data_IF_652003660390
#
_entry.id   IF_652003660390
#
_cell.length_a   1.000
_cell.length_b   1.000
_cell.length_c   1.000
_cell.angle_alpha   90.00
_cell.angle_beta   90.00
_cell.angle_gamma   90.00
#
_symmetry.space_group_name_H-M   'P 1'
#
loop_
_entity.id
_entity.type
_entity.pdbx_description
1 polymer ?
#
# COMPACT_ATOMS: atom_id res chain seq x y z
N UNK A 1 83.40 -27.35 36.91
CA UNK A 1 83.24 -28.36 36.24
C UNK A 1 82.22 -28.00 34.98
N UNK A 2 82.88 -27.96 34.07
CA UNK A 2 83.08 -29.10 33.29
C UNK A 2 81.97 -30.39 32.66
N UNK A 3 81.66 -30.41 31.66
CA UNK A 3 82.35 -29.65 30.00
C UNK A 3 81.26 -30.63 29.45
N UNK A 4 80.79 -30.57 27.86
CA UNK A 4 80.90 -31.32 26.62
C UNK A 4 79.95 -32.57 26.89
N UNK A 5 78.97 -32.83 25.79
CA UNK A 5 79.61 -32.67 24.23
C UNK A 5 78.98 -32.97 23.33
N UNK A 6 78.58 -32.14 22.23
CA UNK A 6 78.09 -32.40 20.75
C UNK A 6 78.53 -33.66 20.54
N UNK A 7 77.72 -34.92 19.69
CA UNK A 7 77.91 -35.85 18.70
C UNK A 7 76.27 -36.04 17.98
N UNK A 8 76.91 -35.99 16.60
CA UNK A 8 75.51 -35.90 15.63
C UNK A 8 75.52 -37.36 15.26
N UNK A 9 75.14 -37.54 13.34
CA UNK A 9 73.83 -37.31 13.58
C UNK A 9 73.36 -39.06 13.01
N UNK A 10 71.77 -39.33 12.16
CA UNK A 10 72.15 -39.58 10.55
C UNK A 10 69.99 -39.54 10.52
N UNK A 11 69.89 -39.27 9.63
CA UNK A 11 68.59 -39.29 9.11
C UNK A 11 67.93 -40.20 8.35
N UNK A 12 66.91 -40.49 8.07
CA UNK A 12 66.20 -40.97 7.11
C UNK A 12 66.03 -42.43 6.97
N UNK A 13 64.82 -43.33 7.49
CA UNK A 13 63.50 -43.70 6.43
C UNK A 13 63.04 -44.10 7.17
N UNK A 14 61.09 -43.54 7.40
CA UNK A 14 59.85 -43.96 6.59
C UNK A 14 59.83 -45.53 6.55
N UNK A 15 58.44 -45.69 7.10
CA UNK A 15 57.15 -45.75 6.24
C UNK A 15 56.12 -46.41 7.57
N UNK A 16 54.72 -45.47 7.47
CA UNK A 16 53.54 -46.11 7.99
C UNK A 16 53.47 -46.47 9.44
N UNK A 17 52.35 -45.53 10.34
CA UNK A 17 50.92 -46.77 10.81
C UNK A 17 50.62 -46.41 12.05
N UNK A 18 49.58 -45.60 12.16
CA UNK A 18 48.92 -45.43 13.10
C UNK A 18 48.93 -44.64 14.50
N UNK A 19 48.00 -43.52 15.14
CA UNK A 19 47.13 -43.30 15.82
C UNK A 19 47.98 -41.91 16.84
N UNK A 20 47.21 -41.23 16.96
CA UNK A 20 46.89 -40.02 17.68
C UNK A 20 48.00 -39.13 17.76
N UNK A 21 48.29 -38.41 17.17
CA UNK A 21 48.38 -36.93 17.38
C UNK A 21 47.19 -36.15 17.50
N UNK A 22 46.04 -36.01 18.57
CA UNK A 22 45.06 -34.79 18.83
C UNK A 22 45.79 -33.67 18.34
N UNK A 23 46.07 -32.78 17.20
CA UNK A 23 45.97 -31.37 17.00
C UNK A 23 45.13 -31.01 18.05
N UNK A 24 45.20 -29.77 18.56
CA UNK A 24 44.41 -28.52 19.34
C UNK A 24 43.61 -28.19 18.12
N UNK A 25 42.28 -28.73 17.64
CA UNK A 25 41.62 -28.20 17.17
C UNK A 25 40.05 -27.22 17.36
N UNK A 26 40.87 -27.12 18.67
CA UNK A 26 39.80 -26.87 19.58
C UNK A 26 39.53 -25.64 20.40
N UNK A 27 40.88 -24.97 20.13
CA UNK A 27 40.99 -23.48 20.72
C UNK A 27 40.02 -22.29 20.37
N UNK A 28 38.61 -22.13 20.78
CA UNK A 28 38.14 -21.48 21.40
C UNK A 28 38.84 -19.95 20.03
N UNK A 29 37.24 -19.92 19.06
CA UNK A 29 37.58 -18.70 18.38
C UNK A 29 36.85 -17.79 19.28
N UNK A 30 37.39 -16.73 20.19
CA UNK A 30 37.25 -15.72 21.53
C UNK A 30 36.95 -14.99 20.66
N UNK A 31 35.85 -14.56 20.87
CA UNK A 31 35.49 -13.02 20.34
C UNK A 31 34.30 -13.23 18.61
N UNK A 32 34.33 -11.90 18.69
CA UNK A 32 33.39 -11.30 17.24
C UNK A 32 34.10 -12.63 16.14
N UNK A 33 35.29 -12.65 16.11
CA UNK A 33 35.74 -14.37 14.82
C UNK A 33 35.11 -15.43 14.62
N UNK A 34 34.17 -15.95 15.88
CA UNK A 34 33.40 -16.84 16.02
C UNK A 34 31.87 -16.53 15.71
N UNK A 35 32.00 -15.44 16.37
CA UNK A 35 30.53 -15.03 15.78
C UNK A 35 30.74 -14.47 14.11
N UNK A 36 31.07 -13.77 13.30
CA UNK A 36 31.45 -14.01 12.13
C UNK A 36 31.68 -15.26 11.68
N UNK A 37 32.16 -16.15 12.12
CA UNK A 37 31.69 -17.52 11.26
C UNK A 37 30.37 -18.12 11.64
N UNK A 38 29.79 -17.90 12.60
CA UNK A 38 28.30 -18.65 12.37
C UNK A 38 27.57 -17.86 11.74
N UNK A 39 27.78 -16.51 11.47
CA UNK A 39 26.88 -15.44 10.38
C UNK A 39 27.11 -15.89 9.42
N UNK A 40 28.24 -16.52 8.38
CA UNK A 40 28.45 -16.82 7.32
C UNK A 40 28.16 -18.45 7.19
N UNK A 41 27.56 -18.81 7.79
CA UNK A 41 26.56 -20.79 8.10
C UNK A 41 25.29 -20.21 7.22
N UNK A 42 24.88 -21.59 6.27
CA UNK A 42 23.64 -21.87 5.81
C UNK A 42 22.29 -22.37 7.01
N UNK A 43 23.17 -22.10 7.79
CA UNK A 43 22.04 -22.38 9.21
C UNK A 43 21.18 -21.06 9.45
N UNK A 44 20.22 -20.93 9.46
CA UNK A 44 19.40 -19.89 10.14
C UNK A 44 19.39 -19.54 11.46
N UNK A 45 18.94 -20.21 12.30
CA UNK A 45 19.27 -20.42 13.48
C UNK A 45 20.47 -19.66 14.23
N UNK A 46 21.98 -20.66 13.60
CA UNK A 46 22.78 -19.93 13.80
C UNK A 46 23.54 -18.59 13.25
N UNK A 47 23.02 -18.29 11.96
CA UNK A 47 23.27 -16.94 12.00
C UNK A 47 22.13 -15.60 12.73
N UNK A 48 20.99 -16.25 13.37
CA UNK A 48 20.14 -15.18 14.21
C UNK A 48 21.08 -15.36 15.50
N UNK A 49 21.80 -16.58 16.29
CA UNK A 49 22.33 -16.40 17.51
C UNK A 49 23.57 -15.80 17.23
N UNK A 50 24.30 -15.70 15.96
CA UNK A 50 25.44 -14.81 15.66
C UNK A 50 25.00 -13.30 16.20
N UNK A 51 24.10 -12.57 15.10
CA UNK A 51 23.18 -11.59 15.45
C UNK A 51 23.35 -11.16 17.05
N UNK A 52 22.34 -12.04 17.62
CA UNK A 52 21.71 -11.46 19.04
C UNK A 52 23.06 -11.71 19.36
N UNK A 53 24.17 -12.07 19.53
CA UNK A 53 25.51 -12.22 20.05
C UNK A 53 26.15 -10.68 19.72
N UNK A 54 26.05 -10.42 18.84
CA UNK A 54 26.85 -8.92 17.89
C UNK A 54 27.03 -7.39 19.14
N UNK A 55 26.13 -7.43 20.06
CA UNK A 55 26.26 -6.28 20.50
C UNK A 55 27.56 -6.70 21.83
N UNK A 56 27.45 -7.64 22.31
CA UNK A 56 28.58 -8.09 22.72
C UNK A 56 30.22 -7.73 22.81
N UNK A 57 30.41 -7.35 21.35
CA UNK A 57 31.04 -6.97 20.78
C UNK A 57 31.68 -5.43 20.65
N UNK A 58 30.69 -4.53 20.47
CA UNK A 58 31.38 -2.88 19.93
C UNK A 58 31.11 -3.20 19.00
N UNK A 59 31.63 -2.21 18.52
CA UNK A 59 31.60 -1.54 17.16
C UNK A 59 31.76 -2.63 15.96
N UNK A 60 32.77 -3.72 16.15
CA UNK A 60 32.68 -4.50 15.23
C UNK A 60 31.72 -5.24 15.44
N UNK A 61 30.73 -5.87 16.61
CA UNK A 61 29.69 -6.40 16.38
C UNK A 61 28.63 -5.87 16.06
N UNK A 62 28.39 -4.28 15.79
CA UNK A 62 27.46 -3.18 15.19
C UNK A 62 27.13 -3.20 13.74
N UNK A 63 29.07 -3.03 13.27
CA UNK A 63 28.94 -3.49 11.54
C UNK A 63 27.96 -4.94 11.19
N UNK A 64 28.42 -6.22 12.07
CA UNK A 64 28.05 -7.54 11.90
C UNK A 64 26.56 -7.18 11.63
N UNK A 65 26.36 -6.97 12.88
CA UNK A 65 24.03 -6.07 12.61
C UNK A 65 23.58 -5.77 11.96
N UNK A 66 24.28 -4.10 11.48
CA UNK A 66 24.23 -3.70 9.94
C UNK A 66 23.92 -4.64 8.94
N UNK A 67 25.21 -5.40 8.52
CA UNK A 67 25.36 -6.74 7.52
C UNK A 67 24.14 -7.50 7.68
N UNK A 68 23.92 -7.87 8.82
CA UNK A 68 22.75 -8.85 8.89
C UNK A 68 21.37 -8.63 8.31
N UNK A 69 20.87 -6.70 8.60
CA UNK A 69 19.99 -6.56 7.65
C UNK A 69 20.45 -6.82 5.92
N UNK A 70 20.71 -7.14 5.40
CA UNK A 70 20.75 -7.53 4.16
C UNK A 70 21.02 -9.08 4.00
N UNK A 71 20.53 -10.05 5.02
CA UNK A 71 20.50 -10.97 4.58
C UNK A 71 19.63 -11.71 4.04
N UNK A 72 19.74 -12.70 3.41
CA UNK A 72 18.35 -13.50 2.86
C UNK A 72 17.22 -13.48 3.27
N UNK A 73 17.48 -14.36 4.62
CA UNK A 73 16.39 -14.69 5.72
C UNK A 73 15.66 -13.64 6.16
N UNK A 74 14.33 -13.78 5.99
CA UNK A 74 13.71 -12.72 7.25
C UNK A 74 13.95 -13.07 8.75
N UNK A 75 13.99 -13.59 9.04
CA UNK A 75 14.23 -13.95 10.89
C UNK A 75 15.48 -13.53 11.00
N UNK A 76 16.51 -13.22 10.39
CA UNK A 76 17.72 -12.84 10.54
C UNK A 76 17.84 -11.57 10.54
N UNK A 77 17.61 -10.66 9.63
CA UNK A 77 16.81 -9.23 9.46
C UNK A 77 15.48 -8.63 10.63
N UNK A 78 14.75 -9.98 11.18
CA UNK A 78 14.08 -8.92 12.58
C UNK A 78 14.95 -9.05 13.89
N UNK A 79 16.02 -9.91 14.11
CA UNK A 79 17.06 -10.07 14.78
C UNK A 79 17.87 -9.04 14.93
N UNK A 80 18.38 -8.75 13.60
CA UNK A 80 19.20 -7.57 13.46
C UNK A 80 18.37 -6.29 13.75
N UNK A 81 17.18 -5.65 13.53
CA UNK A 81 16.64 -4.73 13.63
C UNK A 81 16.61 -4.82 14.84
N UNK A 82 15.87 -5.43 15.85
CA UNK A 82 15.18 -5.71 17.10
C UNK A 82 16.82 -5.12 17.88
N UNK A 83 18.10 -5.42 17.65
CA UNK A 83 19.13 -4.58 18.25
C UNK A 83 19.86 -3.81 17.80
N UNK A 84 19.38 -3.32 16.57
CA UNK A 84 19.67 -1.55 16.31
C UNK A 84 18.48 -0.25 16.44
N UNK A 85 17.38 -0.89 16.76
CA UNK A 85 16.09 0.24 16.34
C UNK A 85 17.07 1.27 17.39
N UNK A 86 17.01 0.77 18.51
CA UNK A 86 17.50 1.76 19.94
C UNK A 86 18.57 2.91 19.77
N UNK A 87 19.30 2.22 18.83
CA UNK A 87 21.05 2.79 18.87
C UNK A 87 20.99 3.95 18.18
N UNK A 88 22.04 4.87 18.89
CA UNK A 88 22.00 6.37 18.48
C UNK A 88 23.19 6.39 17.54
N UNK A 89 23.93 5.84 16.70
CA UNK A 89 25.54 5.61 16.38
C UNK A 89 25.00 6.09 15.00
N UNK A 90 25.81 6.87 14.33
CA UNK A 90 25.66 7.54 12.90
C UNK A 90 25.43 6.51 12.25
N UNK A 91 26.57 5.52 11.57
CA UNK A 91 26.75 4.86 10.94
C UNK A 91 25.31 3.53 10.69
N UNK A 92 24.72 3.54 12.06
CA UNK A 92 23.27 2.75 12.57
C UNK A 92 22.36 3.37 12.08
N UNK A 93 22.12 4.70 12.08
CA UNK A 93 21.15 5.76 11.77
C UNK A 93 21.14 5.21 10.36
N UNK A 94 22.50 5.91 9.33
CA UNK A 94 22.12 6.09 7.99
C UNK A 94 21.95 4.27 7.75
N UNK A 95 22.61 3.33 8.11
CA UNK A 95 22.16 2.17 7.97
C UNK A 95 20.45 1.54 7.61
N UNK A 96 19.88 2.16 8.83
CA UNK A 96 18.70 1.99 9.16
C UNK A 96 17.62 3.41 8.36
N UNK A 97 18.00 4.02 7.54
CA UNK A 97 17.44 5.00 6.61
C UNK A 97 17.45 4.36 5.29
N UNK A 98 18.97 3.43 4.49
CA UNK A 98 18.92 2.70 4.04
C UNK A 98 18.37 1.50 3.62
N UNK A 99 18.03 0.86 4.69
CA UNK A 99 17.55 -0.70 5.32
C UNK A 99 16.55 -0.30 4.99
N UNK A 100 15.64 -1.39 4.62
CA UNK A 100 14.07 -1.26 4.68
C UNK A 100 14.03 -2.23 5.44
N UNK A 101 13.78 -1.78 6.80
CA UNK A 101 13.49 -3.33 7.92
C UNK A 101 12.20 -3.46 7.10
N UNK A 102 11.85 -4.21 7.78
CA UNK A 102 10.15 -4.17 8.49
C UNK A 102 9.79 -3.24 9.46
N UNK A 103 9.47 -2.22 8.55
CA UNK A 103 8.15 -1.56 8.78
C UNK A 103 7.15 -2.54 9.32
N UNK A 104 6.83 -3.67 10.22
CA UNK A 104 6.54 -4.81 10.56
C UNK A 104 5.01 -5.50 9.51
N UNK A 105 4.76 -4.32 8.61
CA UNK A 105 3.24 -4.32 8.79
C UNK A 105 2.44 -4.81 9.53
N UNK A 106 2.86 -3.73 10.87
CA UNK A 106 2.17 -3.85 12.11
C UNK A 106 1.62 -2.64 11.99
N UNK A 107 0.22 -3.18 12.66
CA UNK A 107 -1.13 -2.04 12.94
C UNK A 107 -0.08 -1.00 14.31
N UNK A 108 0.13 0.24 13.92
CA UNK A 108 0.68 1.36 14.49
C UNK A 108 -0.60 1.49 15.30
N UNK A 109 -1.65 1.84 14.92
CA UNK A 109 -2.67 2.28 15.62
C UNK A 109 -4.28 1.55 15.12
N UNK A 110 -5.11 1.51 15.71
CA UNK A 110 -6.57 0.84 15.63
C UNK A 110 -7.38 2.17 15.99
N UNK A 111 -8.28 2.74 15.23
CA UNK A 111 -8.78 4.01 15.25
C UNK A 111 -10.39 3.64 14.96
N UNK A 112 -11.30 3.57 16.36
CA UNK A 112 -12.62 3.56 15.98
C UNK A 112 -13.57 4.79 15.51
N UNK A 113 -14.00 4.35 14.36
CA UNK A 113 -14.89 5.18 13.09
C UNK A 113 -16.46 4.61 13.53
N UNK A 114 -17.00 5.66 12.50
CA UNK A 114 -18.12 4.89 12.56
C UNK A 114 -18.14 3.78 10.67
N UNK A 115 -19.55 3.32 10.28
CA UNK A 115 -19.43 2.43 8.88
C UNK A 115 -19.11 3.51 7.78
N UNK A 116 -18.93 2.89 6.66
CA UNK A 116 -18.87 3.73 5.18
C UNK A 116 -17.73 4.60 5.26
N UNK A 117 -16.52 4.20 5.47
CA UNK A 117 -15.25 5.00 5.48
C UNK A 117 -14.89 5.69 4.45
N UNK A 118 -14.45 6.80 4.06
CA UNK A 118 -13.39 7.36 3.29
C UNK A 118 -12.27 7.97 3.86
N UNK A 119 -11.08 7.48 3.23
CA UNK A 119 -9.98 8.19 3.39
C UNK A 119 -9.36 9.25 2.35
N UNK A 120 -8.89 10.41 3.23
CA UNK A 120 -8.28 11.78 2.03
C UNK A 120 -6.70 10.83 1.30
N UNK A 121 -6.75 11.16 0.37
CA UNK A 121 -5.33 10.85 -1.04
C UNK A 121 -4.22 10.97 -0.10
N UNK A 122 -4.54 11.64 0.71
CA UNK A 122 -2.84 11.46 1.61
C UNK A 122 -3.11 10.76 2.83
N UNK A 123 -4.03 10.03 3.07
CA UNK A 123 -4.26 9.19 4.08
C UNK A 123 -4.16 10.22 5.71
N UNK A 124 -4.32 11.43 5.66
CA UNK A 124 -3.99 12.53 6.76
C UNK A 124 -5.59 12.02 7.78
N UNK A 125 -6.23 12.02 6.80
CA UNK A 125 -7.95 11.92 7.40
C UNK A 125 -8.99 11.07 7.25
N UNK A 126 -9.97 10.73 7.94
CA UNK A 126 -10.74 9.87 7.34
C UNK A 126 -12.27 10.38 7.99
N UNK A 127 -12.89 9.94 6.22
CA UNK A 127 -14.75 10.55 7.16
C UNK A 127 -15.07 9.13 7.10
N UNK A 128 -16.40 9.55 8.19
CA UNK A 128 -17.34 8.02 8.40
C UNK A 128 -18.51 8.42 9.37
N UNK A 129 -19.38 7.32 9.07
CA UNK A 129 -20.79 7.47 9.18
C UNK A 129 -21.05 7.18 10.50
N UNK A 130 -21.03 8.04 11.37
CA UNK A 130 -21.53 7.66 13.07
C UNK A 130 -22.99 8.22 12.97
N UNK A 131 -24.03 6.70 13.30
CA UNK A 131 -25.72 6.76 12.87
C UNK A 131 -25.96 8.14 11.62
N UNK A 132 -26.01 9.51 12.31
CA UNK A 132 -26.84 10.65 11.88
C UNK A 132 -25.97 11.36 11.92
N UNK A 133 -24.72 11.30 11.49
CA UNK A 133 -23.81 12.20 11.75
C UNK A 133 -22.43 12.02 10.67
N UNK A 134 -22.47 12.84 9.20
CA UNK A 134 -20.87 11.92 9.01
C UNK A 134 -20.06 13.07 10.12
N UNK A 135 -19.01 12.08 10.32
CA UNK A 135 -17.55 12.65 11.53
C UNK A 135 -16.06 12.59 10.22
N UNK A 136 -15.68 14.01 10.09
CA UNK A 136 -14.39 14.16 9.61
C UNK A 136 -13.31 14.10 10.92
N UNK A 137 -11.99 12.91 10.76
CA UNK A 137 -11.24 12.83 12.18
C UNK A 137 -9.73 12.84 11.47
N UNK A 138 -8.85 13.49 12.08
CA UNK A 138 -7.47 13.43 11.85
C UNK A 138 -6.97 11.74 12.52
N UNK A 139 -6.50 11.10 11.40
CA UNK A 139 -5.99 10.22 11.81
C UNK A 139 -4.24 9.67 12.56
N UNK A 140 -3.79 11.21 12.41
CA UNK A 140 -2.43 11.25 13.31
C UNK A 140 -2.99 11.27 14.66
N UNK A 141 -3.57 12.28 15.01
CA UNK A 141 -4.03 13.00 16.15
C UNK A 141 -4.96 12.06 16.77
N UNK A 142 -6.16 11.41 15.94
CA UNK A 142 -6.86 10.77 16.40
C UNK A 142 -8.44 11.39 16.36
N UNK A 143 -8.28 12.76 16.36
CA UNK A 143 -9.53 13.78 16.62
C UNK A 143 -10.25 14.26 15.75
N UNK A 144 -11.64 14.24 16.61
CA UNK A 144 -12.79 14.85 15.47
C UNK A 144 -12.85 16.19 15.09
N UNK A 145 -12.51 16.46 13.68
CA UNK A 145 -12.18 17.71 13.26
C UNK A 145 -13.19 18.46 13.22
N UNK A 146 -14.73 17.67 12.81
CA UNK A 146 -15.61 18.60 12.43
C UNK A 146 -16.94 17.54 12.02
N UNK A 147 -18.18 17.61 12.57
CA UNK A 147 -19.17 16.99 12.24
C UNK A 147 -20.25 17.72 11.09
N UNK A 148 -20.54 16.96 10.35
CA UNK A 148 -21.79 17.46 9.52
C UNK A 148 -22.90 16.15 9.69
N UNK A 149 -23.92 17.24 10.00
CA UNK A 149 -25.63 16.02 10.28
C UNK A 149 -25.76 15.63 9.23
N UNK A 150 -26.30 14.52 9.76
CA UNK A 150 -26.87 13.87 8.49
C UNK A 150 -28.62 13.92 8.10
N UNK A 151 -28.99 13.92 6.92
CA UNK A 151 -30.40 13.84 6.78
C UNK A 151 -30.65 12.58 6.46
N UNK A 152 -31.79 12.37 7.06
CA UNK A 152 -32.24 10.83 7.31
C UNK A 152 -32.86 9.34 6.19
N UNK A 153 -31.83 9.77 4.99
CA UNK A 153 -32.27 8.50 3.83
C UNK A 153 -31.49 8.61 2.99
N UNK A 154 -30.14 8.74 2.65
CA UNK A 154 -29.61 8.18 1.75
C UNK A 154 -28.08 7.51 1.65
N UNK A 155 -28.48 6.43 0.86
CA UNK A 155 -26.77 5.79 0.87
C UNK A 155 -26.28 6.30 0.68
N UNK A 156 -25.53 6.74 1.30
CA UNK A 156 -23.92 7.69 0.23
C UNK A 156 -22.85 7.24 0.33
N UNK A 157 -22.25 7.37 -0.46
CA UNK A 157 -20.87 7.51 -0.89
C UNK A 157 -20.39 9.23 -0.91
N UNK A 158 -18.92 9.14 -0.52
CA UNK A 158 -18.66 10.60 0.00
C UNK A 158 -17.06 10.04 -0.47
N UNK A 159 -16.60 11.46 -0.70
CA UNK A 159 -15.08 11.06 -1.38
C UNK A 159 -14.15 12.64 -0.56
N UNK A 160 -13.18 12.48 -0.32
CA UNK A 160 -12.52 13.64 0.53
C UNK A 160 -11.72 14.12 -0.94
N UNK A 161 -11.14 15.43 -0.69
CA UNK A 161 -10.52 16.10 -1.18
C UNK A 161 -8.79 16.14 -0.61
N UNK A 162 -8.01 16.72 -1.57
CA UNK A 162 -6.17 16.34 -0.85
C UNK A 162 -6.53 17.91 0.00
N UNK A 163 -7.43 18.60 -0.57
CA UNK A 163 -7.39 19.96 0.31
C UNK A 163 -9.01 19.04 2.02
N UNK A 164 -8.15 19.49 3.11
CA UNK A 164 -8.50 18.33 4.05
C UNK A 164 -9.92 18.84 4.38
N UNK A 165 -10.71 20.23 3.90
CA UNK A 165 -11.75 20.32 4.21
C UNK A 165 -12.83 20.16 3.20
N UNK A 166 -12.63 19.84 2.10
CA UNK A 166 -13.55 19.40 0.77
C UNK A 166 -13.80 17.96 1.19
N UNK A 167 -15.20 17.78 1.53
CA UNK A 167 -15.77 16.17 0.98
C UNK A 167 -17.09 16.73 0.21
N UNK A 168 -17.50 15.52 -0.94
CA UNK A 168 -18.03 15.56 -2.07
C UNK A 168 -18.73 14.30 -1.82
N UNK A 169 -20.23 14.29 -1.62
CA UNK A 169 -21.22 13.18 -1.08
C UNK A 169 -22.03 13.17 -2.17
N UNK A 170 -23.00 11.75 -2.39
CA UNK A 170 -24.03 11.61 -3.27
C UNK A 170 -25.18 11.78 -2.20
N UNK A 171 -26.57 12.18 -2.83
CA UNK A 171 -27.74 12.11 -2.45
C UNK A 171 -28.46 12.02 -3.37
N UNK A 172 -29.40 10.42 -3.08
CA UNK A 172 -30.40 9.99 -3.86
C UNK A 172 -31.49 10.52 -3.03
N UNK A 173 -32.50 11.05 -3.56
CA UNK A 173 -34.39 11.34 -3.12
C UNK A 173 -35.12 10.26 -3.83
N UNK A 174 -35.09 9.01 -4.41
CA UNK A 174 -35.62 8.64 -4.85
C UNK A 174 -36.10 8.66 -6.41
N UNK A 175 -35.48 10.08 -6.88
CA UNK A 175 -36.05 10.56 -8.31
C UNK A 175 -34.84 11.05 -8.94
N UNK A 176 -33.54 11.53 -8.38
CA UNK A 176 -32.83 12.47 -8.94
C UNK A 176 -31.54 11.76 -7.98
N UNK A 177 -30.48 11.85 -8.66
CA UNK A 177 -29.28 12.27 -8.30
C UNK A 177 -28.87 13.33 -7.81
N UNK A 178 -28.42 13.98 -7.22
CA UNK A 178 -27.58 14.92 -6.25
C UNK A 178 -26.03 14.93 -5.40
N UNK A 179 -25.78 15.62 -6.32
CA UNK A 179 -24.19 15.62 -5.46
C UNK A 179 -23.74 16.73 -4.88
N UNK A 180 -23.45 16.66 -3.57
CA UNK A 180 -23.54 17.84 -2.77
C UNK A 180 -22.08 18.13 -2.58
N UNK A 181 -21.23 19.45 -2.69
CA UNK A 181 -19.87 19.73 -2.30
C UNK A 181 -20.12 20.55 -0.88
N UNK A 182 -19.42 19.82 0.03
CA UNK A 182 -18.95 20.48 1.42
C UNK A 182 -17.71 20.92 1.72
N UNK A 183 -17.89 22.27 2.60
CA UNK A 183 -16.31 22.81 2.73
C UNK A 183 -16.37 23.28 4.51
N UNK A 184 -15.46 22.54 4.80
CA UNK A 184 -15.25 22.92 6.63
C UNK A 184 -16.55 22.91 7.25
N UNK A 185 -17.52 22.07 6.45
CA UNK A 185 -18.86 21.61 7.21
C UNK A 185 -20.06 22.46 7.08
N UNK A 186 -19.95 23.36 5.88
CA UNK A 186 -20.46 23.87 5.54
C UNK A 186 -21.23 23.70 3.90
N UNK A 187 -22.61 23.28 3.48
CA UNK A 187 -22.95 23.00 1.70
C UNK A 187 -22.25 24.23 1.00
N UNK A 188 -21.36 23.99 0.35
CA UNK A 188 -21.11 25.42 -0.98
C UNK A 188 -22.14 24.87 -2.41
N UNK A 189 -22.66 23.58 -2.42
CA UNK A 189 -23.06 23.91 -4.14
C UNK A 189 -24.11 22.42 -3.56
N UNK A 190 -25.27 22.27 -4.88
CA UNK A 190 -25.55 21.08 -4.61
C UNK A 190 -25.83 21.09 -6.41
N UNK A 191 -25.03 20.01 -7.24
CA UNK A 191 -25.02 19.75 -8.51
C UNK A 191 -26.16 18.84 -9.22
N UNK A 192 -26.91 19.06 -10.01
CA UNK A 192 -28.30 18.64 -10.64
C UNK A 192 -27.59 18.27 -11.81
N UNK A 193 -28.43 16.97 -12.44
CA UNK A 193 -28.08 16.48 -13.50
C UNK A 193 -28.20 15.14 -14.13
N UNK A 194 -27.71 14.25 -12.88
CA UNK A 194 -28.17 13.30 -13.48
C UNK A 194 -29.59 12.69 -13.38
N UNK A 195 -29.56 11.93 -14.18
CA UNK A 195 -31.31 11.45 -14.76
C UNK A 195 -31.87 9.66 -13.68
N UNK A 196 -30.37 9.53 -13.11
CA UNK A 196 -30.09 8.43 -12.42
C UNK A 196 -29.60 8.53 -11.00
N UNK A 197 -29.25 7.08 -10.05
CA UNK A 197 -28.48 7.62 -8.96
C UNK A 197 -27.08 7.64 -9.38
N UNK A 198 -26.20 8.90 -8.09
CA UNK A 198 -25.05 8.47 -8.63
C UNK A 198 -24.47 7.21 -7.97
N UNK A 199 -23.80 6.71 -8.86
CA UNK A 199 -23.12 4.94 -8.38
C UNK A 199 -21.83 5.50 -8.04
N UNK A 200 -21.02 6.27 -8.71
CA UNK A 200 -19.67 6.32 -8.35
C UNK A 200 -19.35 7.65 -8.45
N UNK A 201 -18.10 8.34 -7.62
CA UNK A 201 -18.05 9.38 -7.38
C UNK A 201 -15.86 9.55 -7.40
N UNK A 202 -15.04 10.64 -7.83
CA UNK A 202 -13.79 10.99 -7.62
C UNK A 202 -14.03 12.15 -7.49
N UNK A 203 -12.91 12.98 -6.73
CA UNK A 203 -12.40 14.11 -6.89
C UNK A 203 -10.92 13.90 -8.00
N UNK A 204 -10.38 15.24 -8.61
CA UNK A 204 -9.17 15.26 -8.61
C UNK A 204 -8.32 15.41 -7.71
N UNK A 205 -6.50 14.91 -8.38
CA UNK A 205 -5.52 15.36 -6.95
C UNK A 205 -5.38 16.95 -7.04
N UNK A 206 -5.83 17.29 -8.08
CA UNK A 206 -5.40 18.96 -7.81
C UNK A 206 -6.57 19.71 -7.30
N UNK A 207 -7.79 19.35 -6.55
CA UNK A 207 -9.01 19.42 -6.13
C UNK A 207 -9.52 20.31 -7.10
N UNK A 208 -9.30 20.39 -8.67
CA UNK A 208 -10.47 21.12 -9.09
C UNK A 208 -11.58 20.51 -10.27
N UNK A 209 -11.40 19.63 -9.92
CA UNK A 209 -12.72 18.50 -10.41
C UNK A 209 -13.33 17.63 -9.61
N UNK A 210 -14.20 17.62 -10.27
CA UNK A 210 -15.22 15.82 -9.67
C UNK A 210 -16.03 15.40 -10.90
N UNK A 211 -15.27 14.03 -10.81
CA UNK A 211 -16.19 12.93 -11.87
C UNK A 211 -17.16 11.96 -11.08
N UNK A 212 -18.57 12.25 -11.79
CA UNK A 212 -19.46 11.73 -10.81
C UNK A 212 -20.06 10.44 -12.12
N UNK A 213 -20.35 9.80 -11.45
CA UNK A 213 -21.16 8.04 -13.01
C UNK A 213 -21.81 7.68 -12.29
N UNK A 214 -23.42 7.40 -13.05
CA UNK A 214 -24.68 7.43 -12.65
C UNK A 214 -24.80 6.20 -13.15
N UNK A 215 -26.24 5.48 -12.51
CA UNK A 215 -26.83 4.56 -13.17
C UNK A 215 -27.54 5.06 -14.61
N UNK A 216 -27.62 6.31 -14.90
CA UNK A 216 -28.17 6.42 -16.18
C UNK A 216 -26.78 6.51 -17.36
N UNK A 217 -25.81 5.81 -16.97
CA UNK A 217 -24.73 5.30 -17.69
C UNK A 217 -23.64 6.11 -18.69
N UNK A 218 -24.21 8.10 -18.04
CA UNK A 218 -23.02 9.07 -17.92
C UNK A 218 -22.07 9.08 -16.97
N UNK A 219 -21.09 10.13 -18.02
CA UNK A 219 -20.12 10.47 -16.67
C UNK A 219 -19.68 11.76 -16.76
N UNK A 220 -20.33 13.03 -15.66
CA UNK A 220 -20.35 13.80 -15.93
C UNK A 220 -18.93 14.46 -15.42
N UNK A 221 -18.09 15.75 -15.49
CA UNK A 221 -17.59 16.43 -14.85
C UNK A 221 -17.87 17.81 -14.59
N UNK A 222 -17.22 17.89 -13.20
CA UNK A 222 -18.02 19.45 -12.56
C UNK A 222 -16.80 19.95 -11.92
N UNK A 223 -16.75 21.53 -12.09
CA UNK A 223 -15.71 22.28 -11.29
C UNK A 223 -16.26 22.07 -9.98
N UNK A 224 -15.09 22.15 -8.81
CA UNK A 224 -15.17 22.02 -7.28
C UNK A 224 -15.78 23.37 -7.05
N UNK A 225 -15.04 24.07 -7.51
CA UNK A 225 -15.01 25.53 -6.83
C UNK A 225 -16.28 26.33 -6.70
N UNK A 226 -17.14 26.00 -8.11
CA UNK A 226 -18.21 27.27 -8.94
C UNK A 226 -19.26 25.92 -8.98
N UNK A 227 -19.23 25.04 -8.96
CA UNK A 227 -20.22 23.73 -8.76
C UNK A 227 -20.66 23.95 -10.16
N UNK A 228 -19.78 24.31 -11.47
CA UNK A 228 -20.97 24.13 -12.58
C UNK A 228 -20.09 22.98 -13.40
N UNK A 229 -21.18 22.46 -13.92
CA UNK A 229 -21.22 21.10 -15.24
C UNK A 229 -20.21 21.33 -16.32
N UNK A 230 -18.68 21.15 -16.53
CA UNK A 230 -17.48 21.12 -17.30
C UNK A 230 -18.05 20.10 -18.38
N UNK A 231 -18.48 19.27 -18.43
CA UNK A 231 -18.56 18.15 -19.67
C UNK A 231 -19.47 16.93 -19.25
N UNK A 232 -20.23 16.05 -20.12
CA UNK A 232 -20.93 14.72 -19.67
C UNK A 232 -19.89 14.19 -20.95
N UNK A 233 -19.46 13.20 -20.45
CA UNK A 233 -19.11 12.41 -21.37
C UNK A 233 -20.44 11.04 -21.82
N UNK A 234 -20.81 10.97 -22.88
CA UNK A 234 -21.55 10.15 -23.17
C UNK A 234 -21.65 10.21 -25.06
N UNK A 235 -21.52 8.23 -24.82
CA UNK A 235 -21.15 7.73 -26.76
C UNK A 235 -22.50 8.54 -27.53
N UNK A 236 -21.98 8.70 -29.13
CA UNK A 236 -23.17 9.51 -29.54
C UNK A 236 -23.24 8.07 -30.49
N UNK A 237 -23.32 6.74 -30.42
CA UNK A 237 -24.13 5.48 -30.70
C UNK A 237 -24.50 5.16 -29.72
N UNK A 238 -24.74 4.96 -28.56
CA UNK A 238 -25.01 4.17 -27.49
C UNK A 238 -25.87 4.89 -26.63
N UNK A 239 -25.93 6.37 -26.53
CA UNK A 239 -26.38 7.55 -25.50
C UNK A 239 -25.48 7.17 -24.15
N UNK A 240 -25.16 6.77 -23.76
CA UNK A 240 -24.10 6.37 -22.56
C UNK A 240 -22.44 6.16 -22.75
N UNK A 241 -21.92 6.97 -21.72
CA UNK A 241 -20.32 6.47 -21.95
C UNK A 241 -20.15 5.13 -21.66
N UNK A 242 -20.96 4.39 -20.76
CA UNK A 242 -20.75 2.63 -20.80
C UNK A 242 -22.38 2.18 -20.95
N UNK A 243 -22.86 0.77 -20.98
CA UNK A 243 -23.80 0.29 -21.36
C UNK A 243 -24.47 0.22 -20.25
N UNK A 244 -23.99 0.53 -18.51
CA UNK A 244 -24.34 -0.31 -17.99
C UNK A 244 -23.78 0.84 -16.44
N UNK A 245 -24.46 1.21 -15.42
CA UNK A 245 -23.83 1.91 -14.44
C UNK A 245 -22.38 2.21 -14.31
N UNK A 246 -21.97 3.06 -13.73
CA UNK A 246 -20.18 3.05 -13.54
C UNK A 246 -19.79 2.66 -11.99
N UNK A 247 -18.93 1.90 -12.37
CA UNK A 247 -18.93 1.01 -11.04
C UNK A 247 -17.93 2.00 -9.89
N UNK A 248 -16.85 2.38 -10.80
CA UNK A 248 -15.20 3.16 -9.84
C UNK A 248 -14.96 4.28 -10.88
N UNK A 249 -14.28 5.04 -10.70
CA UNK A 249 -13.42 5.82 -10.92
C UNK A 249 -11.98 6.34 -10.53
N UNK A 250 -11.00 6.33 -11.46
CA UNK A 250 -9.51 6.75 -11.23
C UNK A 250 -9.13 7.75 -11.63
N UNK A 251 -8.63 8.92 -11.28
CA UNK A 251 -8.06 10.05 -11.68
C UNK A 251 -6.14 9.48 -12.17
N UNK A 252 -5.78 10.65 -13.10
CA UNK A 252 -3.99 10.34 -13.31
C UNK A 252 -3.69 11.12 -12.28
N UNK A 253 -2.50 11.15 -11.74
CA UNK A 253 -2.02 11.67 -11.24
C UNK A 253 -1.42 12.91 -11.57
N UNK A 254 -0.41 12.92 -12.82
CA UNK A 254 0.00 13.81 -13.38
C UNK A 254 -0.48 14.09 -14.74
N UNK A 255 -1.62 13.97 -14.91
CA UNK A 255 -2.24 14.56 -16.30
C UNK A 255 -4.00 14.46 -16.41
N UNK A 256 -4.50 15.23 -17.31
CA UNK A 256 -6.08 15.00 -17.56
C UNK A 256 -6.76 14.10 -18.28
N UNK A 257 -6.49 12.28 -17.72
CA UNK A 257 -6.74 10.83 -17.92
C UNK A 257 -7.95 10.46 -16.69
N UNK A 258 -8.88 10.10 -16.90
CA UNK A 258 -9.47 9.68 -15.94
C UNK A 258 -10.03 8.17 -16.57
N UNK A 259 -9.63 7.03 -16.02
CA UNK A 259 -10.15 5.80 -16.07
C UNK A 259 -11.79 5.22 -15.46
N UNK A 260 -12.64 4.50 -15.82
CA UNK A 260 -13.81 4.58 -15.42
C UNK A 260 -14.04 2.93 -15.70
N UNK A 261 -14.82 2.45 -15.02
CA UNK A 261 -14.97 1.04 -14.92
C UNK A 261 -16.86 0.63 -14.61
N UNK A 262 -17.19 -0.06 -15.34
CA UNK A 262 -18.60 -0.85 -15.15
C UNK A 262 -19.32 -1.63 -14.98
N UNK A 263 -20.63 -2.07 -14.85
CA UNK A 263 -20.68 -3.40 -14.68
C UNK A 263 -21.30 -3.81 -16.44
N UNK A 264 -21.36 -2.72 -17.41
CA UNK A 264 -21.10 -3.26 -19.11
C UNK A 264 -19.90 -4.79 -18.99
N UNK A 265 -18.83 -4.30 -17.87
CA UNK A 265 -17.67 -5.43 -18.06
C UNK A 265 -16.13 -4.90 -19.06
N UNK A 266 -16.84 -3.51 -18.98
CA UNK A 266 -15.56 -2.86 -19.30
C UNK A 266 -14.82 -1.48 -18.54
N UNK A 267 -13.57 -1.85 -18.71
CA UNK A 267 -13.04 -0.08 -18.33
C UNK A 267 -12.50 0.34 -19.69
N UNK A 268 -12.77 1.65 -19.44
CA UNK A 268 -12.86 2.93 -20.26
C UNK A 268 -11.40 3.85 -19.79
N UNK A 269 -10.21 4.32 -20.43
CA UNK A 269 -9.85 5.41 -20.35
C UNK A 269 -9.97 6.32 -21.01
N UNK A 270 -10.36 7.99 -20.47
CA UNK A 270 -10.91 8.78 -21.14
C UNK A 270 -9.54 10.02 -21.00
N UNK A 271 -9.37 10.82 -22.01
CA UNK A 271 -8.70 11.82 -22.18
C UNK A 271 -9.71 12.83 -21.67
N UNK A 272 -9.93 14.07 -20.23
CA UNK A 272 -10.60 15.29 -20.44
C UNK A 272 -10.27 16.37 -21.39
N UNK A 273 -9.31 16.66 -21.87
CA UNK A 273 -8.80 17.25 -23.19
C UNK A 273 -9.74 17.79 -24.11
N UNK A 274 -9.54 16.40 -24.50
CA UNK A 274 -10.25 16.06 -25.91
C UNK A 274 -11.61 15.32 -25.79
N UNK A 275 -11.81 14.90 -24.56
CA UNK A 275 -12.77 14.26 -24.51
C UNK A 275 -13.88 13.23 -25.40
N UNK A 276 -12.21 12.44 -25.96
CA UNK A 276 -12.71 11.34 -26.28
C UNK A 276 -12.16 10.75 -25.56
N UNK A 277 -12.50 9.16 -25.61
CA UNK A 277 -12.35 7.45 -24.80
C UNK A 277 -11.08 7.04 -25.67
N UNK A 278 -9.79 7.11 -25.20
CA UNK A 278 -8.70 6.93 -26.01
C UNK A 278 -8.63 5.21 -26.00
N UNK A 279 -9.20 4.72 -24.76
CA UNK A 279 -9.05 2.93 -24.94
C UNK A 279 -10.22 2.61 -23.88
N UNK A 280 -10.48 1.22 -24.77
CA UNK A 280 -11.79 0.30 -23.84
C UNK A 280 -10.84 -0.77 -23.64
N UNK A 281 -10.82 -1.47 -22.39
CA UNK A 281 -10.45 -2.87 -22.04
C UNK A 281 -11.47 -3.60 -21.31
N UNK A 282 -11.58 -4.68 -22.33
CA UNK A 282 -12.81 -5.91 -21.88
C UNK A 282 -12.41 -6.67 -20.35
N UNK A 283 -12.86 -5.84 -19.33
CA UNK A 283 -12.66 -6.40 -18.28
C UNK A 283 -13.58 -5.86 -17.42
N UNK A 284 -14.29 -6.47 -16.25
CA UNK A 284 -15.00 -6.11 -15.05
C UNK A 284 -14.02 -5.93 -13.89
N UNK A 285 -14.33 -4.46 -13.71
CA UNK A 285 -13.65 -4.08 -12.62
C UNK A 285 -14.20 -3.17 -11.18
N UNK A 286 -14.01 -3.66 -10.25
CA UNK A 286 -14.94 -2.56 -9.41
C UNK A 286 -14.36 -2.09 -8.46
N UNK A 287 -12.92 -2.04 -8.58
CA UNK A 287 -12.00 -0.87 -8.40
C UNK A 287 -11.06 -0.56 -9.32
N UNK A 288 -10.90 1.12 -9.30
CA UNK A 288 -9.58 1.34 -9.92
C UNK A 288 -8.43 1.95 -9.48
N UNK A 289 -7.18 1.83 -9.82
CA UNK A 289 -6.19 2.81 -9.44
C UNK A 289 -4.72 2.80 -10.83
N UNK A 290 -4.72 4.01 -10.51
CA UNK A 290 -3.51 4.39 -11.66
C UNK A 290 -2.50 4.57 -10.50
N UNK A 291 -1.16 3.99 -11.42
CA UNK A 291 0.15 4.25 -11.04
C UNK A 291 0.71 5.45 -10.47
N UNK A 292 1.28 6.14 -9.79
CA UNK A 292 2.36 7.74 -9.71
C UNK A 292 2.71 8.23 -11.04
N UNK A 293 3.68 7.16 -11.65
CA UNK A 293 3.87 7.50 -13.27
C UNK A 293 2.74 7.67 -14.34
N UNK A 294 1.83 6.69 -14.22
CA UNK A 294 0.60 6.61 -14.99
C UNK A 294 1.19 5.77 -15.92
N UNK A 295 1.92 4.85 -16.19
CA UNK A 295 2.19 3.80 -16.89
C UNK A 295 1.19 2.61 -16.60
N UNK A 296 0.98 2.52 -15.55
CA UNK A 296 0.30 1.55 -15.09
C UNK A 296 -1.24 1.89 -14.77
N UNK A 297 -2.10 1.13 -14.99
CA UNK A 297 -3.58 0.93 -14.49
C UNK A 297 -4.04 -0.11 -13.88
N UNK A 298 -4.03 -0.13 -12.33
CA UNK A 298 -4.56 -1.44 -11.96
C UNK A 298 -6.12 -2.06 -11.90
N UNK A 299 -6.74 -3.14 -11.92
CA UNK A 299 -8.22 -3.25 -11.77
C UNK A 299 -8.20 -4.23 -11.35
N UNK A 300 -9.17 -4.29 -10.12
CA UNK A 300 -9.60 -4.99 -8.65
C UNK A 300 -10.78 -5.57 -9.32
N UNK A 301 -10.81 -7.01 -9.43
CA UNK A 301 -12.51 -7.96 -9.83
C UNK A 301 -13.08 -8.21 -8.64
N UNK A 302 -14.30 -9.16 -9.09
CA UNK A 302 -15.01 -9.27 -7.50
C UNK A 302 -14.63 -11.21 -8.19
N UNK A 303 -13.44 -11.01 -8.93
CA UNK A 303 -13.21 -13.10 -8.84
C UNK A 303 -11.66 -12.82 -7.99
N UNK A 304 -11.18 -11.89 -7.36
CA UNK A 304 -10.21 -12.29 -6.14
C UNK A 304 -9.09 -11.57 -7.00
N UNK A 305 -8.98 -11.07 -7.90
CA UNK A 305 -7.82 -11.01 -9.03
C UNK A 305 -7.64 -9.30 -9.24
N UNK A 306 -6.29 -8.94 -9.67
CA UNK A 306 -5.89 -7.77 -9.64
C UNK A 306 -5.77 -7.69 -11.30
N UNK A 307 -5.73 -7.09 -11.97
CA UNK A 307 -4.78 -7.23 -13.68
C UNK A 307 -4.06 -5.54 -13.65
N UNK A 308 -3.11 -5.68 -13.46
CA UNK A 308 -2.37 -4.10 -13.91
C UNK A 308 -1.65 -4.32 -15.18
N UNK A 309 -2.28 -3.00 -15.99
CA UNK A 309 -2.58 -2.83 -17.56
C UNK A 309 -1.87 -1.65 -17.90
N UNK A 310 -0.61 -2.16 -19.02
CA UNK A 310 0.63 -1.19 -18.60
C UNK A 310 -0.07 -0.97 -20.23
N UNK A 311 -0.95 0.68 -20.27
CA UNK A 311 -0.85 1.98 -20.59
C UNK A 311 -0.24 1.96 -22.41
N UNK A 312 0.98 1.81 -21.82
CA UNK A 312 2.16 2.15 -23.13
C UNK A 312 1.84 0.57 -24.51
N UNK A 313 1.93 -0.41 -23.48
CA UNK A 313 1.54 -1.93 -24.27
C UNK A 313 0.39 -2.69 -23.65
N UNK A 314 -0.80 -2.95 -24.13
CA UNK A 314 -1.71 -3.65 -23.46
C UNK A 314 -1.66 -5.08 -23.59
N UNK A 315 -0.69 -5.72 -24.60
CA UNK A 315 -0.26 -6.93 -23.92
C UNK A 315 0.60 -7.17 -22.99
N UNK A 316 1.32 -6.44 -22.38
CA UNK A 316 1.98 -6.60 -20.89
C UNK A 316 1.17 -6.57 -20.23
N UNK A 317 0.35 -6.97 -19.59
CA UNK A 317 -0.27 -7.41 -18.36
C UNK A 317 0.33 -8.32 -16.90
N UNK A 318 -0.28 -7.64 -16.10
CA UNK A 318 0.51 -8.87 -14.95
C UNK A 318 -0.90 -9.25 -14.07
N UNK A 319 -0.71 -10.22 -13.54
CA UNK A 319 -2.45 -10.47 -12.94
C UNK A 319 -1.50 -10.94 -11.66
N UNK A 320 -2.00 -10.36 -10.51
CA UNK A 320 -1.84 -10.68 -9.06
C UNK A 320 -3.20 -11.15 -9.20
N UNK A 321 -2.83 -12.62 -8.22
CA UNK A 321 -3.54 -13.71 -7.69
C UNK A 321 -3.49 -14.03 -6.46
N UNK A 322 -4.40 -14.36 -5.79
CA UNK A 322 -3.91 -14.73 -4.24
C UNK A 322 -5.29 -14.50 -3.09
N UNK A 323 -5.80 -13.07 -3.46
CA UNK A 323 -6.97 -13.32 -2.32
C UNK A 323 -8.14 -13.99 -2.82
N UNK A 324 -8.85 -13.95 -1.42
CA UNK A 324 -10.17 -15.30 -1.65
C UNK A 324 -11.36 -14.69 -1.78
N UNK A 325 -11.66 -13.51 -2.03
CA UNK A 325 -12.76 -12.69 -2.48
C UNK A 325 -12.73 -11.45 -3.24
N UNK A 326 -13.61 -10.65 -3.58
CA UNK A 326 -13.56 -9.43 -4.12
C UNK A 326 -12.65 -8.61 -4.28
N UNK A 327 -11.93 -7.30 -4.66
CA UNK A 327 -11.22 -6.65 -4.15
C UNK A 327 -11.90 -5.37 -4.29
N UNK A 328 -11.60 -4.70 -3.13
CA UNK A 328 -12.86 -3.25 -2.57
C UNK A 328 -11.87 -2.00 -3.10
N UNK A 329 -10.69 -2.19 -2.75
CA UNK A 329 -9.75 -1.07 -2.52
C UNK A 329 -8.26 -1.20 -3.67
N UNK A 330 -7.69 -0.54 -4.30
CA UNK A 330 -6.30 -0.66 -4.56
C UNK A 330 -5.30 0.56 -4.39
N UNK A 331 -4.09 0.90 -4.13
CA UNK A 331 -3.64 1.72 -3.58
C UNK A 331 -1.54 1.41 -4.61
N UNK A 332 -1.68 2.52 -5.34
CA UNK A 332 -0.12 2.10 -5.21
C UNK A 332 1.01 2.96 -4.31
N UNK A 333 2.61 2.60 -4.03
CA UNK A 333 3.02 3.07 -3.09
C UNK A 333 3.60 4.75 -4.27
N UNK A 334 3.72 5.40 -3.92
CA UNK A 334 4.60 6.49 -4.22
C UNK A 334 5.26 6.69 -5.11
N UNK A 335 6.41 5.66 -5.02
CA UNK A 335 7.15 5.47 -5.68
C UNK A 335 6.61 4.68 -6.92
N UNK A 336 5.75 3.61 -6.82
CA UNK A 336 5.30 3.11 -7.90
C UNK A 336 5.24 1.28 -7.68
N UNK A 337 6.64 1.26 -7.34
CA UNK A 337 6.63 -0.22 -7.24
C UNK A 337 5.69 -1.35 -6.26
N UNK A 338 5.54 -0.52 -5.60
CA UNK A 338 4.41 -1.64 -4.81
C UNK A 338 2.78 -1.43 -5.14
N UNK A 339 2.03 -2.05 -5.13
CA UNK A 339 0.69 -2.63 -4.87
C UNK A 339 -0.05 -2.21 -3.97
N UNK A 340 -0.56 -1.77 -3.16
CA UNK A 340 -1.60 -2.82 -1.80
C UNK A 340 -3.04 -2.96 -2.11
N UNK A 341 -3.40 -3.68 -2.05
CA UNK A 341 -4.99 -4.32 -2.28
C UNK A 341 -5.92 -4.71 -1.22
N UNK A 342 -7.13 -4.08 -0.74
CA UNK A 342 -7.95 -4.38 0.15
C UNK A 342 -9.16 -5.16 -0.46
N UNK A 343 -9.63 -6.52 0.27
CA UNK A 343 -10.52 -6.93 -0.43
C UNK A 343 -11.61 -7.58 0.91
N UNK A 344 -12.36 -8.04 0.25
CA UNK A 344 -13.84 -7.97 1.26
C UNK A 344 -13.61 -9.59 2.16
N UNK A 345 -11.95 -10.75 1.69
CA UNK A 345 -11.68 -11.55 2.58
C UNK A 345 -11.13 -10.87 3.87
N UNK A 346 -11.07 -9.48 4.48
CA UNK A 346 -10.87 -9.18 5.44
C UNK A 346 -9.10 -8.86 5.34
N UNK A 347 -8.79 -9.37 4.29
CA UNK A 347 -7.40 -9.18 4.41
C UNK A 347 -6.65 -7.72 3.29
N UNK A 348 -5.55 -7.59 3.48
CA UNK A 348 -4.48 -6.41 2.99
C UNK A 348 -3.28 -7.38 2.36
N UNK A 349 -3.14 -6.65 1.14
CA UNK A 349 -1.88 -7.83 0.01
C UNK A 349 -1.20 -6.74 -0.41
N UNK A 350 0.28 -6.32 -0.27
CA UNK A 350 0.87 -5.64 -0.76
C UNK A 350 1.82 -7.12 -1.74
N UNK A 351 2.14 -6.08 -3.65
CA UNK A 351 2.70 -7.21 -4.44
C UNK A 351 3.53 -6.42 -4.93
N UNK A 352 4.50 -6.71 -5.83
CA UNK A 352 5.64 -6.20 -6.00
C UNK A 352 4.95 -5.62 -7.95
N UNK A 353 5.00 -4.63 -8.21
CA UNK A 353 4.41 -4.06 -9.53
C UNK A 353 4.57 -4.60 -10.45
N UNK A 354 6.03 -5.27 -10.80
CA UNK A 354 6.43 -5.21 -11.82
C UNK A 354 6.71 -6.96 -11.96
N UNK A 355 7.12 -7.57 -10.85
CA UNK A 355 6.99 -8.96 -10.89
C UNK A 355 5.54 -10.00 -10.91
N UNK A 356 4.66 -9.07 -9.95
CA UNK A 356 3.45 -9.36 -9.75
C UNK A 356 3.38 -10.28 -8.52
N UNK A 357 4.31 -10.21 -7.85
CA UNK A 357 4.58 -11.58 -6.82
C UNK A 357 3.77 -10.65 -5.66
N UNK A 358 3.24 -11.47 -4.61
CA UNK A 358 2.77 -11.40 -3.58
C UNK A 358 4.51 -10.64 -2.35
N UNK A 359 4.48 -9.51 -2.05
CA UNK A 359 5.25 -9.28 -1.02
C UNK A 359 4.62 -9.54 0.54
N UNK A 360 3.80 -9.12 1.23
CA UNK A 360 3.05 -9.83 2.39
C UNK A 360 1.75 -9.64 2.61
N UNK A 361 1.11 -10.06 3.15
CA UNK A 361 -0.89 -10.10 3.52
C UNK A 361 -0.95 -9.91 5.21
N UNK A 362 -1.19 -8.35 5.10
CA UNK A 362 -1.49 -8.08 6.52
C UNK A 362 -2.83 -8.57 6.83
N UNK A 363 -2.99 -9.20 8.33
CA UNK A 363 -4.43 -9.62 8.58
C UNK A 363 -4.71 -8.83 9.73
N UNK A 364 -6.07 -9.13 10.25
CA UNK A 364 -6.47 -7.92 11.66
C UNK A 364 -7.84 -7.44 11.67
N UNK A 365 -8.32 -7.44 10.34
CA UNK A 365 -9.71 -6.48 10.20
C UNK A 365 -10.68 -7.75 10.55
N UNK A 366 -11.82 -7.75 11.28
CA UNK A 366 -12.96 -8.32 11.17
C UNK A 366 -13.68 -8.65 10.06
N UNK A 367 -13.68 -7.46 9.45
CA UNK A 367 -15.04 -7.63 8.04
C UNK A 367 -14.12 -6.77 6.77
N UNK A 368 -15.04 -6.68 5.87
CA UNK A 368 -14.45 -6.22 4.57
C UNK A 368 -13.96 -4.85 4.25
N UNK A 369 -12.36 -4.88 4.42
CA UNK A 369 -11.61 -3.94 3.78
C UNK A 369 -11.89 -3.10 2.75
N UNK A 370 -12.51 -1.79 3.04
CA UNK A 370 -13.11 -1.13 1.76
C UNK A 370 -12.79 -0.14 1.35
N UNK A 371 -11.54 0.58 2.01
CA UNK A 371 -10.16 2.40 1.12
C UNK A 371 -9.23 1.27 1.73
N UNK A 372 -8.33 1.81 1.15
CA UNK A 372 -6.70 1.74 1.18
C UNK A 372 -6.74 3.53 0.73
N UNK A 373 -5.47 4.26 1.51
CA UNK A 373 -4.55 4.84 0.95
C UNK A 373 -3.34 4.64 1.56
N UNK A 374 -1.84 5.56 0.98
CA UNK A 374 -0.96 5.96 1.36
C UNK A 374 -0.74 6.95 1.88
N UNK A 375 0.46 7.08 2.83
CA UNK A 375 0.61 8.54 3.13
C UNK A 375 1.83 9.16 1.97
N UNK A 376 1.72 10.74 2.16
CA UNK A 376 2.45 10.92 0.72
C UNK A 376 3.71 10.63 0.95
N UNK A 377 4.82 10.71 1.94
CA UNK A 377 6.21 9.69 1.92
C UNK A 377 6.06 8.33 2.26
N UNK A 378 4.88 7.39 1.84
CA UNK A 378 4.77 5.81 1.13
C UNK A 378 5.24 4.86 2.24
N UNK A 379 5.04 5.63 3.87
CA UNK A 379 5.69 5.00 5.05
C UNK A 379 4.82 4.12 5.67
N UNK A 380 3.48 5.05 5.40
CA UNK A 380 2.09 4.42 6.00
C UNK A 380 1.22 4.26 5.08
N UNK A 381 0.03 2.77 5.47
CA UNK A 381 -0.66 2.86 4.96
C UNK A 381 -2.10 2.48 6.32
N UNK A 382 -3.29 3.84 5.26
CA UNK A 382 -4.59 3.59 6.10
C UNK A 382 -5.28 2.65 5.46
N UNK A 383 -6.09 1.84 6.03
CA UNK A 383 -7.27 0.70 5.71
C UNK A 383 -7.89 1.25 6.40
N UNK A 384 -9.27 1.59 5.80
CA UNK A 384 -10.93 1.42 6.14
C UNK A 384 -11.49 -0.29 6.40
N UNK A 385 -12.25 -0.28 7.48
CA UNK A 385 -12.94 -1.48 7.04
C UNK A 385 -14.67 -1.35 7.41
N UNK A 386 -15.35 -2.19 7.14
CA UNK A 386 -16.65 -2.51 7.42
C UNK A 386 -16.85 -3.26 9.10
N UNK A 387 -15.98 -3.34 9.73
CA UNK A 387 -15.78 -3.77 11.13
C UNK A 387 -15.48 -2.65 12.09
N UNK A 388 -15.67 -1.51 11.59
CA UNK A 388 -15.81 -0.07 11.80
C UNK A 388 -14.64 0.48 12.73
N UNK A 389 -13.55 0.23 11.97
CA UNK A 389 -11.87 0.77 12.84
C UNK A 389 -11.33 0.68 11.12
N UNK A 390 -10.43 1.93 11.54
CA UNK A 390 -9.23 2.88 10.48
C UNK A 390 -8.25 1.83 11.11
N UNK A 391 -7.10 1.24 10.58
CA UNK A 391 -5.98 1.01 11.43
C UNK A 391 -5.09 1.58 10.05
N UNK A 392 -3.69 1.76 10.79
CA UNK A 392 -2.27 2.68 10.39
C UNK A 392 -1.39 1.37 10.63
N UNK A 393 -1.37 1.18 9.25
CA UNK A 393 -0.29 0.19 9.38
C UNK A 393 1.58 1.05 8.72
N UNK A 394 2.55 0.53 9.59
CA UNK A 394 4.06 0.86 9.04
C UNK A 394 4.12 -0.20 7.58
N UNK A 395 4.61 0.90 6.60
CA UNK A 395 4.92 0.34 5.63
C UNK A 395 6.35 0.91 5.42
N UNK A 396 7.20 -0.46 5.03
CA UNK A 396 8.95 -0.01 4.88
C UNK A 396 9.23 0.63 4.18
#
# INVERSE_FOLDING_TARGET
MMVDNSDRPREYDAVLGGHSQIPIGAAVLGGIAGVKQRFASDSIPARIAAVKDAPKYGNPGLALAVLALLDPAESVQKSAYAILRDRTEIAVREALKNFIPYKLFECLKTIKIGTNVALSPQGDRAASLYAKKIKICDLDAGEILFSVDKYPRAQEYFVLGTDSDVFVRKRWDGKRGAIEIWQSGDLQHTLLGHQGEVSALAISPDCQIIASGSTDTTIKIWNLETGKLICTFSSHLTWGAHKNMISSFAFSPIGPILASSSNDGTVKVWNLRSRACDRTLKRYAHCLAFSPDVQTLAAGGWDGKIKLYQLSNPEKTVTLEGHLSSINAIAFSPNGRTVASASADGTIKFWNAASGTNIHTLSGHQDFVTCLAFSTGGDTLFSGSSDKTVRVWGVP
#
